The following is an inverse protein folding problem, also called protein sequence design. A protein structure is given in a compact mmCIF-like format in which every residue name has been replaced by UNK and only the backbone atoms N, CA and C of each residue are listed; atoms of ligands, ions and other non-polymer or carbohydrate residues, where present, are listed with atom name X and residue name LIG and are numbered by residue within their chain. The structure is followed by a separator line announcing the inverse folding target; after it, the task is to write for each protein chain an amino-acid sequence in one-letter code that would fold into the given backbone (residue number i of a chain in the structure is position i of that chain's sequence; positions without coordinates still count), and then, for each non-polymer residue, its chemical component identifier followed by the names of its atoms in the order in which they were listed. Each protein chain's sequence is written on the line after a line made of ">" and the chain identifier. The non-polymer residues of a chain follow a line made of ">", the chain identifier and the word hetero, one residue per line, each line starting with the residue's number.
data_IF_422391883518
#
_entry.id   IF_422391883518
#
_cell.length_a   1.000
_cell.length_b   1.000
_cell.length_c   1.000
_cell.angle_alpha   90.00
_cell.angle_beta   90.00
_cell.angle_gamma   90.00
#
_symmetry.space_group_name_H-M   'P 1'
#
loop_
_entity.id
_entity.type
_entity.pdbx_description
1 polymer ?
#
# COMPACT_ATOMS: atom_id res chain seq x y z
N UNK A 1 -42.13 29.45 -21.28
CA UNK A 1 -40.27 29.67 -21.19
C UNK A 1 -40.18 30.93 -21.50
N UNK A 2 -39.65 32.06 -20.68
CA UNK A 2 -38.69 32.62 -21.32
C UNK A 2 -37.43 32.76 -22.27
N UNK A 3 -37.25 33.48 -23.81
CA UNK A 3 -36.83 33.26 -24.46
C UNK A 3 -35.30 34.67 -24.57
N UNK A 4 -35.72 35.31 -23.76
CA UNK A 4 -34.63 36.52 -23.24
C UNK A 4 -32.91 35.88 -23.18
N UNK A 5 -31.85 36.67 -23.79
CA UNK A 5 -30.48 36.25 -23.50
C UNK A 5 -30.19 37.55 -23.30
N UNK A 6 -29.00 37.28 -22.37
CA UNK A 6 -27.88 38.44 -21.94
C UNK A 6 -27.00 37.97 -22.47
N UNK A 7 -25.84 38.49 -22.87
CA UNK A 7 -24.59 38.73 -23.88
C UNK A 7 -23.75 39.02 -22.59
N UNK A 8 -22.38 38.32 -22.28
CA UNK A 8 -21.55 38.85 -21.82
C UNK A 8 -20.61 38.43 -22.32
N UNK A 9 -19.24 39.64 -22.25
CA UNK A 9 -17.94 39.68 -22.83
C UNK A 9 -17.03 38.68 -21.47
N UNK A 10 -16.46 37.36 -22.23
CA UNK A 10 -15.78 36.66 -21.39
C UNK A 10 -15.10 37.00 -20.65
N UNK A 11 -13.70 38.29 -20.95
CA UNK A 11 -12.91 38.70 -20.38
C UNK A 11 -12.89 39.88 -19.42
N UNK A 12 -14.02 40.12 -19.70
CA UNK A 12 -15.00 41.65 -18.49
C UNK A 12 -16.04 41.36 -17.77
N UNK A 13 -16.60 40.32 -18.26
CA UNK A 13 -18.21 40.20 -17.66
C UNK A 13 -18.88 41.11 -17.73
N UNK A 14 -18.53 42.48 -18.90
CA UNK A 14 -19.32 43.63 -19.09
C UNK A 14 -20.77 43.06 -19.80
N UNK A 15 -21.77 43.42 -20.04
CA UNK A 15 -23.12 43.39 -20.73
C UNK A 15 -22.65 43.90 -22.08
N UNK A 16 -22.19 43.25 -23.18
CA UNK A 16 -22.66 43.27 -24.56
C UNK A 16 -23.70 43.12 -25.13
N UNK A 17 -24.83 42.28 -24.60
CA UNK A 17 -26.04 42.91 -25.23
C UNK A 17 -27.12 42.84 -24.06
N UNK A 18 -27.94 43.81 -23.63
CA UNK A 18 -28.94 43.50 -22.74
C UNK A 18 -30.00 42.75 -22.89
N UNK A 19 -30.12 42.09 -22.16
CA UNK A 19 -31.24 41.46 -22.25
C UNK A 19 -33.10 41.75 -22.87
N UNK A 20 -33.81 41.16 -23.98
CA UNK A 20 -34.69 41.77 -24.14
C UNK A 20 -35.46 41.75 -22.79
N UNK A 21 -36.62 43.33 -23.12
CA UNK A 21 -37.40 43.22 -21.88
C UNK A 21 -38.83 42.27 -21.63
N UNK A 22 -38.62 41.62 -20.56
CA UNK A 22 -40.15 40.13 -20.28
C UNK A 22 -39.82 40.25 -18.66
N UNK A 23 -41.58 39.52 -18.32
CA UNK A 23 -41.47 39.58 -17.28
C UNK A 23 -41.80 38.33 -16.68
N UNK A 24 -41.46 37.38 -17.20
CA UNK A 24 -41.26 36.17 -15.99
C UNK A 24 -40.80 36.13 -14.67
N UNK A 25 -41.84 35.93 -13.77
CA UNK A 25 -41.11 35.68 -12.38
C UNK A 25 -40.00 34.71 -12.37
N UNK A 26 -38.76 35.15 -12.07
CA UNK A 26 -38.08 34.03 -11.36
C UNK A 26 -38.19 33.85 -9.98
N UNK A 27 -38.56 32.23 -9.22
CA UNK A 27 -38.63 32.56 -7.69
C UNK A 27 -37.22 32.28 -7.89
N UNK A 28 -36.81 32.44 -5.89
CA UNK A 28 -35.33 32.93 -5.58
C UNK A 28 -35.15 31.33 -5.65
N UNK A 29 -35.83 30.34 -5.54
CA UNK A 29 -35.33 28.88 -5.28
C UNK A 29 -34.81 28.30 -6.70
N UNK A 30 -35.68 29.12 -8.25
CA UNK A 30 -35.15 28.34 -9.36
C UNK A 30 -33.79 29.06 -9.95
N UNK A 31 -33.62 30.18 -9.06
CA UNK A 31 -32.23 30.83 -9.34
C UNK A 31 -31.18 29.76 -8.66
N UNK A 32 -31.29 29.66 -6.69
CA UNK A 32 -30.84 28.49 -6.44
C UNK A 32 -30.56 27.22 -6.88
N UNK A 33 -31.12 26.93 -7.68
CA UNK A 33 -31.51 25.15 -8.31
C UNK A 33 -30.69 25.52 -9.67
N UNK A 34 -30.53 26.87 -10.33
CA UNK A 34 -29.71 27.15 -11.54
C UNK A 34 -28.01 27.06 -10.88
N UNK A 35 -27.59 27.90 -10.19
CA UNK A 35 -26.10 27.96 -9.11
C UNK A 35 -26.22 26.81 -9.02
N UNK A 36 -26.55 25.91 -7.89
CA UNK A 36 -26.34 24.60 -7.39
C UNK A 36 -26.17 23.95 -8.61
N UNK A 37 -26.67 23.80 -9.58
CA UNK A 37 -26.35 22.87 -11.29
C UNK A 37 -25.30 23.38 -11.92
N UNK A 38 -24.82 24.29 -11.74
CA UNK A 38 -23.56 25.17 -12.29
C UNK A 38 -21.92 24.81 -11.53
N UNK A 39 -22.56 24.82 -10.42
CA UNK A 39 -21.49 24.31 -9.08
C UNK A 39 -21.23 22.77 -8.94
N UNK A 40 -22.34 21.91 -9.42
CA UNK A 40 -22.22 20.40 -9.30
C UNK A 40 -21.29 20.33 -10.80
N UNK A 41 -21.76 20.95 -11.78
CA UNK A 41 -21.02 20.80 -12.96
C UNK A 41 -19.53 21.30 -13.01
N UNK A 42 -19.33 22.54 -12.26
CA UNK A 42 -17.83 23.67 -12.08
C UNK A 42 -17.02 22.01 -11.89
N UNK A 43 -17.20 21.57 -10.30
CA UNK A 43 -16.91 20.80 -9.50
C UNK A 43 -16.41 19.22 -10.32
N UNK A 44 -17.62 19.16 -10.64
CA UNK A 44 -17.51 17.56 -11.04
C UNK A 44 -16.55 17.29 -12.22
N UNK A 45 -16.23 18.49 -13.61
CA UNK A 45 -15.27 18.49 -14.54
C UNK A 45 -13.54 19.36 -13.83
N UNK A 46 -13.52 20.41 -12.90
CA UNK A 46 -12.50 20.27 -12.16
C UNK A 46 -11.95 19.27 -10.97
N UNK A 47 -12.50 18.83 -10.72
CA UNK A 47 -11.94 18.54 -9.13
C UNK A 47 -12.09 17.06 -8.66
N UNK A 48 -11.35 15.92 -7.97
CA UNK A 48 -11.14 14.84 -7.99
C UNK A 48 -12.29 14.74 -7.00
N UNK A 49 -13.38 15.75 -6.04
CA UNK A 49 -13.90 14.87 -4.78
C UNK A 49 -14.93 14.18 -5.32
N UNK A 50 -15.60 13.14 -3.99
CA UNK A 50 -16.36 12.00 -4.28
C UNK A 50 -17.87 12.85 -4.79
N UNK A 51 -18.35 12.21 -5.19
CA UNK A 51 -20.15 12.75 -5.62
C UNK A 51 -20.62 13.14 -4.21
N UNK A 52 -20.29 12.56 -3.07
CA UNK A 52 -20.86 13.06 -1.88
C UNK A 52 -20.05 14.25 -1.36
N UNK A 53 -18.90 14.21 -1.35
CA UNK A 53 -18.00 15.64 -1.08
C UNK A 53 -18.59 17.00 -1.89
N UNK A 54 -18.61 16.46 -3.20
CA UNK A 54 -19.45 17.70 -4.15
C UNK A 54 -21.01 18.36 -3.85
N UNK A 55 -21.67 17.48 -3.79
CA UNK A 55 -23.17 17.39 -3.05
C UNK A 55 -23.29 17.93 -1.60
N UNK A 56 -22.97 17.83 -0.77
CA UNK A 56 -22.12 18.39 0.38
C UNK A 56 -21.83 20.05 0.64
N UNK A 57 -20.59 19.86 -0.56
CA UNK A 57 -20.64 21.25 -0.53
C UNK A 57 -21.43 22.11 -1.22
N UNK A 58 -21.72 21.60 -2.21
CA UNK A 58 -22.97 22.80 -2.93
C UNK A 58 -24.65 22.95 -2.08
N UNK A 59 -24.67 21.79 -1.29
CA UNK A 59 -25.94 22.06 -0.15
C UNK A 59 -25.16 23.62 0.76
N UNK A 60 -24.47 23.74 1.20
CA UNK A 60 -23.75 24.42 1.98
C UNK A 60 -24.12 26.15 1.41
N UNK A 61 -25.25 26.73 1.64
CA UNK A 61 -25.84 28.12 1.42
C UNK A 61 -26.96 27.85 0.85
N UNK A 62 -27.55 26.71 -0.01
CA UNK A 62 -28.68 26.65 0.17
C UNK A 62 -30.10 26.83 0.95
N UNK A 63 -30.95 27.20 0.65
CA UNK A 63 -32.00 27.45 1.35
C UNK A 63 -32.88 26.31 1.56
N UNK A 64 -33.67 25.79 2.39
CA UNK A 64 -34.34 24.56 2.79
C UNK A 64 -35.65 24.12 1.56
N UNK A 65 -36.14 25.51 1.20
CA UNK A 65 -37.39 25.23 -0.32
C UNK A 65 -36.47 25.15 -1.42
N UNK A 66 -35.43 25.00 -1.47
CA UNK A 66 -34.67 24.37 -2.56
C UNK A 66 -33.53 23.63 -2.37
N UNK A 67 -33.51 22.92 -1.62
CA UNK A 67 -33.23 21.68 -1.08
C UNK A 67 -34.32 20.74 -1.03
N UNK A 68 -35.35 20.92 -0.96
CA UNK A 68 -36.48 20.43 -0.61
C UNK A 68 -36.66 19.99 -2.35
N UNK A 69 -36.64 20.68 -3.52
CA UNK A 69 -36.76 20.49 -4.99
C UNK A 69 -35.57 19.71 -5.83
N UNK A 70 -34.82 19.83 -4.64
CA UNK A 70 -33.61 18.89 -6.14
C UNK A 70 -34.17 17.64 -6.39
N UNK A 71 -33.21 17.11 -7.18
CA UNK A 71 -33.68 15.30 -7.91
C UNK A 71 -32.79 14.70 -6.29
N UNK A 72 -33.12 13.37 -6.34
CA UNK A 72 -32.80 12.94 -5.41
C UNK A 72 -31.04 12.56 -5.39
N UNK A 73 -30.76 12.08 -4.23
CA UNK A 73 -29.54 12.16 -4.20
C UNK A 73 -28.53 11.36 -5.20
N UNK A 74 -28.73 10.43 -5.62
CA UNK A 74 -28.56 9.18 -6.22
C UNK A 74 -28.76 9.58 -8.20
N UNK A 75 -29.25 9.69 -7.91
CA UNK A 75 -29.51 10.82 -9.65
C UNK A 75 -28.58 12.49 -9.61
N UNK A 76 -28.53 13.31 -8.72
CA UNK A 76 -27.02 13.96 -8.78
C UNK A 76 -25.91 13.31 -8.67
N UNK A 77 -25.20 12.22 -7.79
CA UNK A 77 -24.70 11.24 -8.40
C UNK A 77 -24.32 11.44 -9.60
N UNK A 78 -25.43 10.25 -9.85
CA UNK A 78 -25.95 9.67 -11.57
C UNK A 78 -25.26 10.89 -12.53
N UNK A 79 -25.77 12.11 -12.51
CA UNK A 79 -25.09 12.96 -13.32
C UNK A 79 -23.52 13.71 -13.06
N UNK A 80 -23.40 13.60 -11.59
CA UNK A 80 -21.77 13.90 -11.58
C UNK A 80 -21.09 12.71 -12.37
N UNK A 81 -21.23 11.17 -12.12
CA UNK A 81 -20.64 10.71 -13.41
C UNK A 81 -20.80 10.82 -14.80
N UNK A 82 -21.82 11.34 -15.44
CA UNK A 82 -22.49 11.46 -16.93
C UNK A 82 -21.16 13.18 -17.23
N UNK A 83 -21.05 13.95 -16.34
CA UNK A 83 -20.78 15.13 -16.34
C UNK A 83 -19.21 14.60 -16.67
N UNK A 84 -18.48 14.21 -15.73
CA UNK A 84 -16.86 13.75 -15.69
C UNK A 84 -16.53 12.68 -16.56
N UNK A 85 -17.61 12.01 -16.82
CA UNK A 85 -17.14 11.29 -18.41
C UNK A 85 -17.62 12.10 -20.02
N UNK A 86 -18.59 12.62 -19.76
CA UNK A 86 -18.39 13.51 -20.82
C UNK A 86 -17.49 14.59 -21.33
N UNK A 87 -16.85 14.90 -20.04
CA UNK A 87 -15.98 16.29 -19.85
C UNK A 87 -14.71 15.62 -20.18
N UNK A 88 -14.24 14.03 -20.34
CA UNK A 88 -12.72 13.38 -20.51
C UNK A 88 -12.32 13.58 -21.90
N UNK A 89 -11.54 14.65 -21.66
CA UNK A 89 -10.55 14.28 -23.09
C UNK A 89 -10.10 13.28 -23.71
N UNK A 90 -9.90 12.39 -22.62
CA UNK A 90 -9.28 10.54 -23.18
C UNK A 90 -9.94 10.07 -22.05
N UNK A 91 -11.20 9.47 -23.08
CA UNK A 91 -11.55 7.93 -22.40
C UNK A 91 -10.90 7.19 -21.42
N UNK A 92 -11.32 6.78 -20.35
CA UNK A 92 -10.87 5.78 -19.41
C UNK A 92 -10.84 4.45 -20.26
N UNK A 93 -9.65 3.69 -19.36
CA UNK A 93 -9.72 2.26 -20.09
C UNK A 93 -10.31 1.64 -19.34
N UNK A 94 -11.11 0.36 -19.84
CA UNK A 94 -12.14 -0.18 -19.28
C UNK A 94 -11.72 -1.97 -19.25
N UNK A 95 -10.38 -1.76 -20.08
CA UNK A 95 -9.67 -3.33 -19.72
C UNK A 95 -8.39 -2.94 -20.38
N UNK A 96 -7.44 -4.13 -19.85
CA UNK A 96 -6.23 -3.53 -19.95
C UNK A 96 -5.10 -3.40 -21.33
N UNK A 97 -5.95 -3.76 -22.64
CA UNK A 97 -5.92 -3.86 -23.68
C UNK A 97 -5.46 -2.13 -24.24
N UNK A 98 -5.96 -1.05 -23.81
CA UNK A 98 -5.73 -0.19 -24.22
C UNK A 98 -4.43 0.42 -24.80
N UNK A 99 -4.83 1.05 -26.10
CA UNK A 99 -3.20 1.13 -26.82
C UNK A 99 -2.17 1.86 -26.42
N UNK A 100 -2.33 2.69 -25.62
CA UNK A 100 -1.16 3.66 -24.69
C UNK A 100 -1.11 4.79 -23.31
N UNK A 101 -0.58 5.07 -22.61
CA UNK A 101 -0.77 5.68 -21.60
C UNK A 101 -1.13 7.35 -22.03
N UNK A 102 -1.83 8.16 -21.63
CA UNK A 102 -1.51 9.69 -22.26
C UNK A 102 -0.14 10.36 -22.23
N UNK A 103 0.43 10.65 -22.94
CA UNK A 103 2.02 11.34 -22.88
C UNK A 103 2.30 12.60 -21.61
N UNK A 104 0.91 13.19 -21.12
CA UNK A 104 0.92 13.74 -20.03
C UNK A 104 1.19 13.20 -18.58
N UNK A 105 0.43 11.83 -18.80
CA UNK A 105 0.70 10.83 -17.57
C UNK A 105 1.66 10.29 -17.35
N UNK A 106 2.68 10.23 -18.69
CA UNK A 106 4.08 9.67 -18.76
C UNK A 106 5.13 10.30 -17.73
N UNK A 107 5.12 11.40 -17.93
CA UNK A 107 5.47 12.76 -17.32
C UNK A 107 5.17 13.00 -15.88
N UNK A 108 6.36 13.57 -15.13
CA UNK A 108 6.44 13.55 -14.07
C UNK A 108 5.14 15.18 -13.61
N UNK A 109 5.31 15.93 -13.02
CA UNK A 109 5.14 17.27 -12.86
C UNK A 109 6.13 18.19 -13.14
N UNK A 110 7.42 17.88 -12.89
CA UNK A 110 8.60 18.98 -13.61
C UNK A 110 8.91 18.17 -14.65
N UNK A 111 7.90 17.33 -15.46
CA UNK A 111 8.15 17.18 -16.98
C UNK A 111 9.06 16.08 -17.08
N UNK A 112 9.52 15.08 -16.71
CA UNK A 112 11.12 14.70 -16.22
C UNK A 112 10.15 13.31 -16.94
N UNK A 113 10.68 12.04 -17.58
CA UNK A 113 10.10 10.96 -17.85
C UNK A 113 10.10 10.50 -16.56
N UNK A 114 8.31 9.68 -16.40
CA UNK A 114 7.98 9.05 -15.51
C UNK A 114 7.79 7.47 -15.66
N UNK A 115 6.81 7.42 -16.91
CA UNK A 115 6.56 5.98 -17.04
C UNK A 115 7.90 5.54 -17.55
N UNK A 116 8.61 4.40 -16.44
CA UNK A 116 9.49 4.30 -17.57
C UNK A 116 9.29 2.34 -18.45
N UNK A 117 8.44 2.20 -18.30
CA UNK A 117 8.29 0.45 -18.96
C UNK A 117 6.74 0.39 -19.04
N UNK A 118 6.32 0.34 -20.05
CA UNK A 118 5.06 -0.17 -20.59
C UNK A 118 5.02 -1.53 -21.61
N UNK A 119 4.77 -2.97 -20.74
CA UNK A 119 5.07 -3.89 -21.65
C UNK A 119 4.28 -4.06 -22.81
N UNK A 120 2.97 -3.74 -22.69
CA UNK A 120 2.06 -3.09 -23.93
C UNK A 120 0.30 -4.02 -23.55
N UNK A 121 -0.37 -3.57 -24.65
CA UNK A 121 -1.69 -4.31 -24.16
C UNK A 121 -1.54 -6.39 -24.23
N UNK A 122 -2.14 -6.41 -23.35
CA UNK A 122 -1.96 -8.07 -23.08
C UNK A 122 -2.85 -8.39 -21.70
N UNK A 123 -2.68 -9.51 -21.23
CA UNK A 123 -3.47 -10.15 -19.81
C UNK A 123 -2.29 -10.04 -18.37
N UNK A 124 -0.67 -9.99 -19.17
CA UNK A 124 0.23 -9.60 -18.06
C UNK A 124 0.61 -8.38 -18.33
N UNK A 125 -0.14 -7.22 -18.89
CA UNK A 125 0.67 -6.14 -19.15
C UNK A 125 0.78 -5.45 -17.65
N UNK A 126 2.67 -4.80 -17.51
CA UNK A 126 2.86 -4.50 -16.75
C UNK A 126 3.41 -3.27 -16.86
N UNK A 127 3.15 -2.22 -16.18
CA UNK A 127 3.48 -0.49 -15.80
C UNK A 127 3.87 -0.22 -14.94
N UNK A 128 5.44 0.41 -15.27
CA UNK A 128 6.26 0.88 -14.21
C UNK A 128 6.79 2.00 -14.36
N UNK A 129 6.80 2.67 -13.24
CA UNK A 129 6.97 3.88 -13.15
C UNK A 129 8.03 4.46 -12.31
N UNK A 130 9.10 5.41 -12.13
CA UNK A 130 9.94 5.91 -11.29
C UNK A 130 10.80 7.14 -12.28
N UNK A 131 11.33 8.28 -11.36
CA UNK A 131 11.90 9.42 -12.10
C UNK A 131 13.07 9.11 -12.00
N UNK A 132 14.26 9.77 -12.61
CA UNK A 132 15.75 9.52 -13.16
C UNK A 132 16.37 9.84 -10.93
N UNK A 133 15.87 10.54 -10.76
CA UNK A 133 16.01 10.41 -9.34
C UNK A 133 15.88 9.10 -8.38
N UNK A 134 14.97 8.43 -8.83
CA UNK A 134 14.16 7.18 -7.74
C UNK A 134 15.22 6.40 -8.45
N UNK A 135 15.81 6.14 -10.10
CA UNK A 135 16.33 5.21 -10.52
C UNK A 135 18.04 5.20 -9.48
N UNK A 136 18.31 6.56 -9.54
CA UNK A 136 19.57 6.60 -9.30
C UNK A 136 19.54 6.18 -8.04
N UNK A 137 18.59 6.72 -6.76
CA UNK A 137 18.50 6.66 -5.17
C UNK A 137 18.73 5.00 -5.23
N UNK A 138 17.69 3.90 -6.27
CA UNK A 138 17.80 2.85 -6.33
C UNK A 138 18.75 1.69 -6.58
N UNK A 139 19.72 2.38 -7.68
CA UNK A 139 21.09 2.07 -7.87
C UNK A 139 21.90 1.78 -6.46
N UNK A 140 21.70 3.22 -6.18
CA UNK A 140 23.00 3.55 -4.65
C UNK A 140 22.09 3.19 -3.12
N UNK A 141 21.20 2.27 -3.03
CA UNK A 141 20.56 1.63 -2.26
C UNK A 141 20.92 0.58 -1.99
N UNK A 142 21.00 -0.56 -0.81
CA UNK A 142 21.38 -2.23 -1.03
C UNK A 142 20.23 -2.67 -0.23
N UNK A 143 19.73 -2.16 0.81
CA UNK A 143 18.18 -2.26 1.82
C UNK A 143 17.05 -2.00 0.80
N UNK A 144 15.96 -2.89 0.98
CA UNK A 144 14.82 -2.68 0.23
C UNK A 144 13.63 -3.61 1.10
N UNK A 145 12.52 -2.65 0.76
CA UNK A 145 11.07 -2.96 1.32
C UNK A 145 9.98 -3.35 0.47
N UNK A 146 9.89 -4.18 0.62
CA UNK A 146 9.03 -4.79 -0.65
C UNK A 146 7.26 -5.18 -1.09
N UNK A 147 6.36 -4.71 -1.08
CA UNK A 147 5.13 -4.79 -0.55
C UNK A 147 3.78 -4.11 -1.96
N UNK A 148 2.61 -5.35 -2.09
CA UNK A 148 2.07 -4.96 -2.77
C UNK A 148 0.58 -4.56 -2.22
N UNK A 149 -0.07 -3.42 -2.65
CA UNK A 149 -1.47 -2.51 -2.03
C UNK A 149 -2.39 -3.30 -3.26
N UNK A 150 -3.92 -3.42 -2.75
CA UNK A 150 -4.72 -3.97 -3.61
C UNK A 150 -5.88 -2.81 -3.34
N UNK A 151 -5.68 -2.28 -2.34
CA UNK A 151 -7.21 -1.40 -2.40
C UNK A 151 -7.14 0.23 -3.00
N UNK A 152 -6.34 0.42 -3.52
CA UNK A 152 -6.18 1.60 -4.06
C UNK A 152 -5.36 1.93 -5.53
N UNK A 153 -6.04 0.24 -6.46
CA UNK A 153 -5.76 0.02 -8.01
C UNK A 153 -6.60 0.48 -8.81
N UNK A 154 -6.20 0.82 -9.85
CA UNK A 154 -7.69 0.66 -11.00
C UNK A 154 -8.40 -0.81 -10.73
N UNK A 155 -9.78 -0.76 -11.36
CA UNK A 155 -10.16 -2.27 -11.63
C UNK A 155 -9.41 -3.31 -13.02
N UNK A 156 -9.13 -2.49 -13.73
CA UNK A 156 -7.92 -3.10 -15.06
C UNK A 156 -6.53 -3.79 -14.34
N UNK A 157 -6.44 -3.57 -13.47
CA UNK A 157 -5.01 -3.94 -12.41
C UNK A 157 -5.40 -4.68 -11.43
N UNK A 158 -4.62 -5.74 -10.64
CA UNK A 158 -4.33 -6.55 -10.00
C UNK A 158 -4.27 -5.92 -8.58
N UNK A 159 -3.11 -5.29 -9.00
CA UNK A 159 -1.99 -4.59 -7.30
C UNK A 159 -1.45 -3.28 -7.93
N UNK A 160 -0.96 -2.78 -6.77
CA UNK A 160 0.38 -1.24 -7.19
C UNK A 160 1.16 -2.77 -6.18
N UNK A 161 2.31 -3.03 -6.77
CA UNK A 161 3.49 -3.40 -6.42
C UNK A 161 4.91 -2.22 -6.29
N UNK A 162 5.50 -2.21 -4.61
CA UNK A 162 5.93 -1.19 -4.74
C UNK A 162 7.51 -1.38 -4.42
N UNK A 163 8.80 -0.90 -4.35
CA UNK A 163 9.63 -1.31 -4.15
C UNK A 163 10.14 0.03 -3.26
N UNK A 164 10.12 -0.16 -2.25
CA UNK A 164 11.05 0.75 -1.27
C UNK A 164 12.32 0.96 -0.67
N UNK A 165 13.33 1.76 -0.98
CA UNK A 165 15.04 1.66 -0.98
C UNK A 165 14.91 2.45 0.37
N UNK A 166 15.99 1.52 1.55
CA UNK A 166 16.34 2.02 2.57
C UNK A 166 17.32 3.42 2.17
N UNK A 167 16.90 4.42 1.59
CA UNK A 167 17.80 5.85 1.83
C UNK A 167 18.10 6.80 3.27
N UNK A 168 19.61 6.17 3.26
CA UNK A 168 20.05 7.01 4.80
C UNK A 168 18.93 6.87 6.00
N UNK A 169 18.58 5.82 6.13
CA UNK A 169 17.77 5.11 7.02
C UNK A 169 16.23 5.54 7.06
N UNK A 170 15.93 5.86 5.74
CA UNK A 170 14.06 6.54 5.49
C UNK A 170 13.68 5.57 4.31
N UNK A 171 12.34 5.21 4.32
CA UNK A 171 11.96 4.75 3.65
C UNK A 171 11.54 5.08 2.27
N UNK A 172 11.85 5.17 1.52
CA UNK A 172 11.71 6.04 0.02
C UNK A 172 10.84 5.15 -1.05
N UNK A 173 9.81 5.46 -1.52
CA UNK A 173 9.21 4.65 -2.81
C UNK A 173 10.38 4.97 -3.98
N UNK A 174 10.81 4.00 -4.61
CA UNK A 174 11.28 4.24 -5.57
C UNK A 174 11.58 3.43 -7.17
N UNK A 175 10.15 2.67 -6.79
CA UNK A 175 9.32 1.90 -7.83
C UNK A 175 8.02 1.62 -7.78
N UNK A 176 7.18 2.11 -8.53
CA UNK A 176 5.77 1.85 -8.54
C UNK A 176 5.52 0.86 -9.97
N UNK A 177 4.93 -0.24 -9.38
CA UNK A 177 4.64 -1.06 -10.65
C UNK A 177 3.34 -1.61 -10.55
N UNK A 178 2.43 -1.12 -11.67
CA UNK A 178 0.92 -1.53 -11.57
C UNK A 178 0.77 -2.93 -12.27
N UNK A 179 0.37 -4.36 -12.09
CA UNK A 179 0.59 -5.47 -12.57
C UNK A 179 -0.87 -6.13 -12.30
N UNK A 180 -1.15 -7.05 -13.20
CA UNK A 180 -2.45 -7.84 -13.62
C UNK A 180 -2.54 -8.89 -12.88
N UNK A 181 -1.25 -9.61 -12.73
CA UNK A 181 -1.55 -11.12 -11.56
C UNK A 181 -0.21 -11.25 -10.51
N UNK A 182 -0.07 -11.80 -9.66
CA UNK A 182 1.14 -12.40 -8.73
C UNK A 182 1.62 -13.93 -8.76
N UNK A 183 1.70 -13.89 -9.84
CA UNK A 183 2.77 -15.14 -10.33
C UNK A 183 4.15 -14.98 -10.09
N UNK A 184 4.67 -16.71 -9.79
CA UNK A 184 6.01 -16.01 -9.92
C UNK A 184 7.00 -15.40 -11.16
N UNK A 185 6.24 -16.18 -12.37
CA UNK A 185 6.48 -15.50 -13.72
C UNK A 185 6.00 -14.09 -14.10
N UNK A 186 5.14 -13.75 -13.29
CA UNK A 186 4.82 -11.96 -13.41
C UNK A 186 5.96 -11.02 -12.96
N UNK A 187 6.45 -11.91 -11.55
CA UNK A 187 7.79 -11.06 -10.88
C UNK A 187 8.56 -10.85 -11.32
N UNK A 188 9.16 -12.42 -11.96
CA UNK A 188 10.54 -12.00 -12.91
C UNK A 188 10.42 -11.05 -14.35
N UNK A 189 9.42 -11.15 -14.66
CA UNK A 189 9.29 -10.28 -15.78
C UNK A 189 9.75 -8.69 -15.20
N UNK A 190 8.68 -8.26 -14.15
CA UNK A 190 8.62 -7.14 -13.55
C UNK A 190 10.07 -7.06 -13.27
N UNK A 191 10.79 -7.94 -12.58
CA UNK A 191 12.43 -7.79 -12.17
C UNK A 191 13.11 -7.87 -13.09
N UNK A 192 13.06 -8.31 -14.61
CA UNK A 192 13.74 -8.30 -15.38
C UNK A 192 13.74 -6.63 -16.29
N UNK A 193 12.36 -6.08 -16.34
CA UNK A 193 12.05 -5.22 -16.59
C UNK A 193 12.88 -3.96 -16.12
N UNK A 194 12.80 -3.95 -14.31
CA UNK A 194 13.34 -2.95 -13.60
C UNK A 194 14.86 -3.35 -13.87
N UNK A 195 15.64 -4.34 -14.20
CA UNK A 195 17.08 -4.40 -14.43
C UNK A 195 17.32 -3.80 -15.77
N UNK A 196 16.55 -3.82 -16.56
CA UNK A 196 16.23 -2.78 -17.63
C UNK A 196 16.56 -1.13 -17.51
N UNK A 197 15.83 -0.70 -16.93
CA UNK A 197 15.67 0.41 -15.90
C UNK A 197 16.74 0.85 -15.13
N UNK A 198 17.34 -0.22 -14.37
CA UNK A 198 18.45 0.39 -13.51
C UNK A 198 19.57 -1.07 -13.30
N UNK A 199 20.33 -1.09 -14.79
CA UNK A 199 21.51 -1.77 -14.79
C UNK A 199 22.19 -1.93 -13.49
N UNK A 200 22.61 -1.29 -12.77
CA UNK A 200 23.27 -1.22 -11.58
C UNK A 200 22.45 -1.77 -10.31
N UNK A 201 21.63 -1.78 -10.00
CA UNK A 201 20.81 -2.67 -9.37
C UNK A 201 21.12 -3.34 -8.61
N UNK A 202 22.09 -3.34 -7.33
CA UNK A 202 22.49 -4.59 -6.59
C UNK A 202 22.17 -4.68 -5.31
N UNK A 203 20.75 -5.38 -4.87
CA UNK A 203 20.34 -5.09 -3.50
C UNK A 203 20.93 -6.32 -2.91
N UNK A 204 21.47 -6.18 -1.31
CA UNK A 204 21.96 -6.76 -0.44
C UNK A 204 21.21 -7.98 0.57
N UNK A 205 19.79 -7.23 0.59
CA UNK A 205 19.03 -7.40 1.48
C UNK A 205 17.87 -6.74 1.19
N UNK A 206 16.67 -7.74 0.85
CA UNK A 206 15.37 -7.35 0.59
C UNK A 206 14.35 -8.08 1.49
N UNK A 207 13.45 -7.26 2.28
CA UNK A 207 12.36 -7.88 3.08
C UNK A 207 11.15 -7.71 2.18
N UNK A 208 10.52 -8.67 2.37
CA UNK A 208 9.01 -9.46 1.06
C UNK A 208 7.86 -9.38 2.61
N UNK A 209 6.91 -9.27 1.86
CA UNK A 209 5.81 -10.41 2.24
C UNK A 209 5.95 -11.80 2.01
N UNK A 210 5.12 -12.52 3.18
CA UNK A 210 5.16 -14.02 2.79
C UNK A 210 4.55 -14.62 1.70
N UNK A 211 4.30 -13.80 0.33
CA UNK A 211 4.60 -14.40 -0.77
C UNK A 211 5.55 -15.11 -1.69
N UNK A 212 5.02 -16.41 -1.49
CA UNK A 212 5.95 -17.72 -2.35
C UNK A 212 6.50 -17.37 -3.71
N UNK A 213 5.42 -16.39 -4.81
CA UNK A 213 5.46 -16.17 -5.76
C UNK A 213 7.00 -15.22 -5.59
N UNK A 214 6.35 -13.80 -4.77
CA UNK A 214 7.45 -12.86 -5.13
C UNK A 214 8.94 -13.46 -4.81
N UNK A 215 9.11 -13.92 -3.53
CA UNK A 215 10.27 -14.75 -3.07
C UNK A 215 10.81 -15.59 -4.02
N UNK A 216 10.14 -16.27 -4.67
CA UNK A 216 11.03 -17.41 -5.59
C UNK A 216 11.36 -17.04 -7.12
N UNK A 217 10.87 -15.31 -7.16
CA UNK A 217 11.17 -14.54 -8.45
C UNK A 217 12.55 -13.74 -7.67
N UNK A 218 12.72 -13.32 -6.74
CA UNK A 218 14.23 -12.50 -5.97
C UNK A 218 15.32 -13.51 -5.84
N UNK A 219 14.50 -14.56 -5.36
CA UNK A 219 15.67 -15.89 -5.19
C UNK A 219 16.66 -16.12 -6.52
N UNK A 220 15.58 -16.36 -7.37
CA UNK A 220 15.74 -16.77 -8.74
C UNK A 220 17.04 -15.81 -9.00
N UNK A 221 16.75 -14.48 -9.43
CA UNK A 221 16.88 -12.98 -10.06
C UNK A 221 18.50 -12.75 -9.40
N UNK A 222 18.43 -12.74 -7.97
CA UNK A 222 19.78 -12.32 -6.57
C UNK A 222 19.76 -13.53 -5.85
N UNK A 223 20.42 -14.53 -6.39
CA UNK A 223 20.64 -15.73 -5.57
C UNK A 223 21.45 -15.37 -4.21
N UNK A 224 22.46 -14.75 -4.46
CA UNK A 224 23.31 -13.88 -3.09
C UNK A 224 22.60 -12.83 -2.21
N UNK A 225 20.95 -12.70 -2.59
CA UNK A 225 20.26 -11.21 -1.26
C UNK A 225 20.15 -12.11 -0.39
N UNK A 226 20.17 -11.18 0.81
CA UNK A 226 19.87 -11.40 1.94
C UNK A 226 17.81 -11.57 1.90
N UNK A 227 17.38 -12.55 1.27
CA UNK A 227 15.75 -12.57 1.49
C UNK A 227 15.17 -12.81 3.30
N UNK A 228 13.82 -11.77 3.63
CA UNK A 228 13.58 -12.08 4.63
C UNK A 228 12.36 -11.24 5.02
N UNK A 229 11.16 -12.32 5.32
CA UNK A 229 9.94 -12.15 5.57
C UNK A 229 9.68 -11.19 6.53
N UNK A 230 8.85 -10.54 6.40
CA UNK A 230 8.12 -8.99 7.76
C UNK A 230 7.70 -9.61 8.90
N UNK A 231 8.17 -9.53 10.00
CA UNK A 231 8.08 -10.03 11.47
C UNK A 231 6.71 -9.27 11.63
N UNK A 232 6.19 -8.13 11.18
CA UNK A 232 4.61 -7.65 10.99
C UNK A 232 3.92 -9.01 10.38
N UNK A 233 4.30 -9.05 9.52
CA UNK A 233 3.53 -10.43 8.77
C UNK A 233 3.25 -11.71 9.27
N UNK A 234 4.75 -11.73 9.63
CA UNK A 234 4.52 -13.31 10.50
C UNK A 234 3.55 -12.81 11.80
N UNK A 235 3.53 -12.31 12.32
CA UNK A 235 2.12 -11.61 13.61
C UNK A 235 0.74 -11.55 13.20
N UNK A 236 1.12 -11.41 11.65
CA UNK A 236 -0.28 -11.21 11.19
C UNK A 236 -1.18 -12.39 10.36
N UNK A 237 0.21 -12.91 10.37
CA UNK A 237 -0.26 -14.78 9.82
C UNK A 237 -0.43 -15.42 11.29
N UNK A 238 -0.16 -15.35 12.34
CA UNK A 238 -0.60 -15.94 13.53
C UNK A 238 -2.12 -15.73 13.96
N UNK A 239 -1.90 -14.16 13.85
CA UNK A 239 -3.28 -13.33 14.19
C UNK A 239 -4.49 -13.71 13.13
N UNK A 240 -4.46 -13.77 11.88
CA UNK A 240 -5.20 -14.04 11.16
C UNK A 240 -5.84 -16.43 11.35
N UNK A 241 -5.18 -16.53 11.60
CA UNK A 241 -5.02 -17.91 12.28
C UNK A 241 -5.67 -18.03 13.72
N UNK A 242 -5.44 -17.43 14.50
CA UNK A 242 -6.16 -17.45 16.05
C UNK A 242 -7.91 -16.73 15.31
N UNK A 243 -7.88 -16.04 14.61
CA UNK A 243 -9.50 -15.56 13.62
C UNK A 243 -10.08 -17.15 13.15
N UNK A 244 -9.59 -17.82 12.54
CA UNK A 244 -10.08 -18.85 11.66
C UNK A 244 -10.26 -20.04 12.74
N UNK A 245 -9.65 -19.83 13.89
CA UNK A 245 -9.71 -21.08 14.59
C UNK A 245 -10.58 -20.51 15.84
N UNK A 246 -11.21 -19.16 15.75
CA UNK A 246 -12.37 -18.91 16.70
C UNK A 246 -11.97 -18.08 18.02
N UNK A 247 -10.16 -18.01 18.19
CA UNK A 247 -9.68 -18.07 19.58
C UNK A 247 -9.61 -16.40 19.76
N UNK A 248 -10.04 -15.91 18.81
CA UNK A 248 -9.92 -14.19 18.93
C UNK A 248 -10.69 -13.63 20.38
N UNK A 249 -11.31 -13.96 21.09
CA UNK A 249 -11.95 -13.38 22.01
C UNK A 249 -10.98 -13.73 23.73
N UNK A 250 -10.69 -15.23 23.01
CA UNK A 250 -9.97 -15.61 24.09
C UNK A 250 -8.34 -14.41 24.46
N UNK A 251 -8.04 -14.77 23.12
CA UNK A 251 -6.50 -13.58 23.25
C UNK A 251 -6.90 -12.27 23.42
N UNK A 252 -8.25 -11.59 23.39
CA UNK A 252 -8.13 -10.44 24.09
C UNK A 252 -8.78 -10.87 25.58
N UNK A 253 -8.99 -11.56 26.00
CA UNK A 253 -9.69 -12.00 27.13
C UNK A 253 -8.59 -12.66 28.33
N UNK A 254 -7.90 -13.18 27.98
CA UNK A 254 -7.37 -14.34 28.43
C UNK A 254 -5.99 -13.72 28.44
N UNK A 255 -5.14 -13.63 29.65
CA UNK A 255 -3.33 -12.82 29.22
C UNK A 255 -2.65 -13.65 29.19
N UNK A 256 -2.86 -15.29 30.03
CA UNK A 256 -2.01 -16.24 29.44
C UNK A 256 -2.04 -16.97 28.42
N UNK A 257 -3.53 -17.01 28.10
CA UNK A 257 -3.60 -17.32 26.41
C UNK A 257 -2.70 -17.03 25.34
N UNK A 258 -2.64 -15.19 25.57
CA UNK A 258 -2.16 -14.02 24.96
C UNK A 258 -0.92 -14.07 24.83
N UNK A 259 -0.30 -14.28 26.43
CA UNK A 259 1.35 -14.68 26.05
C UNK A 259 1.81 -15.82 25.46
N UNK A 260 1.35 -16.90 25.57
CA UNK A 260 1.43 -18.13 25.21
C UNK A 260 1.46 -17.80 23.58
N UNK A 261 0.91 -17.22 23.17
CA UNK A 261 0.58 -16.93 21.63
C UNK A 261 2.11 -15.98 21.18
N UNK A 262 2.09 -15.26 22.28
CA UNK A 262 3.73 -14.63 22.50
C UNK A 262 4.88 -15.36 22.01
N UNK A 263 5.04 -16.60 22.82
CA UNK A 263 5.86 -17.20 22.86
C UNK A 263 5.95 -17.92 21.45
N UNK A 264 5.00 -18.32 20.71
CA UNK A 264 5.10 -19.37 19.22
C UNK A 264 5.53 -17.93 18.63
N UNK A 265 5.16 -16.41 18.49
CA UNK A 265 5.84 -15.95 17.88
C UNK A 265 7.22 -15.20 18.20
N UNK A 266 7.72 -15.39 19.83
CA UNK A 266 9.10 -15.19 19.91
C UNK A 266 10.12 -16.51 19.49
N UNK A 267 9.51 -17.83 18.88
CA UNK A 267 10.71 -18.39 17.88
C UNK A 267 11.26 -17.99 17.25
N UNK A 268 10.93 -17.18 16.52
CA UNK A 268 11.43 -15.93 15.35
C UNK A 268 12.94 -15.27 15.39
N UNK A 269 13.39 -15.42 16.83
CA UNK A 269 14.46 -14.79 17.86
C UNK A 269 15.41 -15.30 18.60
N UNK A 270 14.88 -16.87 18.60
CA UNK A 270 16.35 -17.73 18.62
C UNK A 270 17.12 -17.72 17.90
N UNK A 271 18.22 -18.11 18.03
CA UNK A 271 19.44 -18.59 17.03
C UNK A 271 18.71 -19.73 15.83
N UNK A 272 18.72 -19.55 14.46
CA UNK A 272 18.28 -20.50 13.68
C UNK A 272 17.93 -22.15 14.24
N UNK A 273 19.50 -22.29 14.64
CA UNK A 273 19.61 -23.75 14.75
C UNK A 273 18.89 -23.91 16.22
N UNK A 274 18.77 -23.51 17.34
CA UNK A 274 18.22 -23.74 18.24
C UNK A 274 16.41 -23.68 17.99
N UNK A 275 15.90 -22.70 16.71
CA UNK A 275 14.03 -23.10 16.34
C UNK A 275 13.38 -24.03 16.69
N UNK A 276 14.18 -24.97 15.89
CA UNK A 276 13.15 -26.53 15.84
C UNK A 276 13.09 -26.92 17.62
N UNK A 277 14.35 -27.36 18.31
CA UNK A 277 14.33 -27.55 19.74
C UNK A 277 13.03 -26.73 20.30
N UNK A 278 13.29 -25.30 20.21
CA UNK A 278 12.27 -24.52 20.69
C UNK A 278 10.75 -25.01 20.84
N UNK A 279 10.65 -24.81 19.04
CA UNK A 279 9.15 -25.27 18.93
C UNK A 279 8.87 -26.45 19.56
N UNK A 280 9.55 -27.39 19.43
CA UNK A 280 9.00 -29.08 20.02
C UNK A 280 9.37 -28.97 21.68
N UNK A 281 10.21 -28.36 22.15
CA UNK A 281 9.41 -28.26 23.76
C UNK A 281 8.67 -27.30 24.14
N UNK A 282 8.69 -25.75 22.93
CA UNK A 282 7.21 -25.15 23.57
C UNK A 282 6.21 -26.40 23.14
N UNK A 283 5.94 -27.45 22.29
CA UNK A 283 4.86 -27.67 22.26
C UNK A 283 4.64 -28.72 23.14
N UNK A 284 5.50 -29.30 23.98
CA UNK A 284 5.19 -30.38 24.71
C UNK A 284 5.10 -29.59 26.15
N UNK A 285 5.47 -28.09 26.34
CA UNK A 285 4.98 -27.23 27.85
C UNK A 285 3.55 -27.28 27.29
N UNK A 286 3.21 -26.81 25.69
CA UNK A 286 1.83 -26.17 25.77
C UNK A 286 0.91 -27.25 25.67
N UNK A 287 -0.26 -27.24 26.38
CA UNK A 287 -1.41 -28.30 26.13
C UNK A 287 -2.00 -28.49 25.43
N UNK A 288 -3.00 -29.26 24.96
CA UNK A 288 -3.90 -29.34 24.24
C UNK A 288 -4.90 -28.29 23.43
N UNK A 289 -5.41 -27.06 24.24
CA UNK A 289 -5.70 -26.04 23.67
C UNK A 289 -5.21 -24.93 22.88
N UNK A 290 -3.62 -25.39 22.65
CA UNK A 290 -2.73 -25.03 21.11
C UNK A 290 -2.39 -25.76 20.35
N UNK A 291 -3.15 -26.98 20.20
CA UNK A 291 -3.14 -28.21 19.01
C UNK A 291 -2.67 -27.71 17.37
N UNK A 292 -3.98 -27.03 17.42
CA UNK A 292 -4.41 -26.53 15.94
C UNK A 292 -3.33 -25.02 15.76
N UNK A 293 -3.11 -24.48 16.76
CA UNK A 293 -2.32 -23.40 16.13
C UNK A 293 -1.05 -23.79 16.21
N UNK A 294 -0.11 -24.97 17.06
CA UNK A 294 0.66 -25.24 16.91
C UNK A 294 0.92 -26.35 15.45
N UNK A 295 0.18 -27.33 14.97
CA UNK A 295 0.12 -27.91 13.77
C UNK A 295 0.23 -27.02 12.43
N UNK A 296 -0.50 -25.81 12.49
CA UNK A 296 -0.12 -24.54 11.99
C UNK A 296 0.52 -23.80 11.48
N UNK A 297 1.41 -23.58 12.25
CA UNK A 297 2.85 -23.09 12.75
C UNK A 297 4.11 -24.52 12.20
N UNK A 298 4.10 -25.67 12.65
CA UNK A 298 4.74 -26.58 12.68
C UNK A 298 4.72 -26.38 10.93
N UNK A 299 3.59 -26.98 10.00
CA UNK A 299 3.32 -26.93 8.87
C UNK A 299 3.77 -25.53 8.01
N UNK A 300 3.55 -24.72 8.33
CA UNK A 300 3.72 -23.98 7.70
C UNK A 300 5.57 -23.19 7.64
N UNK A 301 6.02 -23.22 9.08
CA UNK A 301 7.74 -22.75 9.26
C UNK A 301 7.93 -23.72 9.71
N UNK A 302 7.88 -24.82 10.32
CA UNK A 302 9.32 -25.63 10.87
C UNK A 302 9.42 -26.94 9.86
N UNK A 303 8.19 -26.99 9.63
CA UNK A 303 8.71 -28.29 8.77
C UNK A 303 7.94 -29.63 9.51
N UNK A 304 6.65 -30.42 9.10
CA UNK A 304 6.43 -31.54 9.91
C UNK A 304 7.23 -32.57 10.00
N UNK A 305 7.28 -33.11 11.28
CA UNK A 305 8.51 -34.69 11.21
C UNK A 305 7.15 -35.44 10.63
N UNK A 306 8.66 -36.71 9.74
CA UNK A 306 8.34 -37.74 9.62
C UNK A 306 8.78 -39.09 10.11
N UNK A 307 8.37 -39.73 9.71
CA UNK A 307 8.07 -41.27 10.50
C UNK A 307 9.89 -41.79 10.72
N UNK A 308 10.50 -41.06 9.36
CA UNK A 308 11.93 -41.53 9.14
C UNK A 308 13.00 -40.47 9.90
N UNK A 309 12.47 -39.56 10.80
CA UNK A 309 12.61 -38.55 11.71
C UNK A 309 13.42 -37.14 11.00
N UNK A 310 12.77 -37.52 9.63
CA UNK A 310 13.29 -36.45 9.12
C UNK A 310 12.07 -35.21 8.96
N UNK A 311 12.66 -34.03 8.91
CA UNK A 311 11.26 -32.62 8.39
C UNK A 311 11.19 -32.79 7.02
N UNK A 312 9.67 -32.63 6.76
CA UNK A 312 9.25 -31.90 5.73
C UNK A 312 9.96 -30.27 5.12
N UNK A 313 10.05 -29.74 3.91
CA UNK A 313 10.40 -29.21 3.75
C UNK A 313 9.11 -27.72 4.46
N UNK A 314 9.64 -26.65 4.71
CA UNK A 314 8.21 -25.58 5.12
C UNK A 314 7.71 -25.00 4.01
N UNK A 315 6.80 -24.49 4.34
CA UNK A 315 6.13 -23.43 3.28
C UNK A 315 7.13 -22.05 2.97
N UNK A 316 7.87 -21.94 4.39
CA UNK A 316 8.86 -20.82 4.77
C UNK A 316 10.10 -21.45 5.53
N UNK A 317 10.97 -21.29 4.53
CA UNK A 317 12.44 -21.82 5.55
C UNK A 317 12.44 -21.01 6.88
N UNK A 318 13.13 -21.56 7.77
CA UNK A 318 13.59 -20.37 9.14
C UNK A 318 14.48 -19.45 8.68
N UNK A 319 15.35 -19.40 7.93
CA UNK A 319 16.11 -18.33 8.05
C UNK A 319 15.33 -17.40 6.93
N UNK A 320 14.28 -17.29 6.34
CA UNK A 320 13.68 -16.27 5.84
C UNK A 320 13.02 -15.65 6.76
N UNK A 321 11.89 -16.28 7.65
CA UNK A 321 10.79 -15.62 8.61
C UNK A 321 11.88 -15.52 10.20
N UNK A 322 12.94 -15.79 10.35
CA UNK A 322 13.91 -15.94 11.37
C UNK A 322 14.20 -14.03 11.58
N UNK A 323 14.49 -13.59 12.86
CA UNK A 323 14.46 -12.37 12.88
C UNK A 323 15.68 -12.14 14.21
N UNK A 324 16.57 -13.11 14.45
CA UNK A 324 17.45 -13.09 15.46
C UNK A 324 18.69 -12.12 14.87
N UNK A 325 19.30 -12.69 13.41
CA UNK A 325 20.08 -11.89 12.82
C UNK A 325 20.17 -10.37 12.79
N UNK A 326 19.34 -10.38 12.15
CA UNK A 326 18.47 -8.64 11.44
C UNK A 326 18.34 -8.05 13.07
N UNK A 327 17.98 -8.59 14.09
CA UNK A 327 17.90 -7.62 15.54
C UNK A 327 19.04 -7.51 16.34
N UNK A 328 19.93 -8.71 16.18
CA UNK A 328 21.36 -8.27 16.60
C UNK A 328 22.38 -7.68 15.88
N UNK A 329 22.07 -7.31 14.26
CA UNK A 329 22.67 -6.32 13.23
C UNK A 329 22.21 -4.83 13.18
N UNK A 330 20.80 -5.42 14.69
CA UNK A 330 20.23 -3.19 14.15
C UNK A 330 19.87 -3.40 12.92
N UNK A 331 19.29 -4.34 11.83
CA UNK A 331 18.81 -4.21 10.63
C UNK A 331 17.23 -4.15 10.97
N UNK A 332 16.75 -3.65 9.81
CA UNK A 332 14.84 -3.32 9.69
C UNK A 332 14.42 -4.71 9.80
N UNK A 333 13.26 -5.20 10.76
CA UNK A 333 12.73 -5.71 10.94
C UNK A 333 11.07 -6.40 10.94
N UNK A 334 10.53 -5.03 10.10
CA UNK A 334 8.89 -4.73 10.27
C UNK A 334 9.05 -3.57 9.13
N UNK A 335 7.99 -3.96 8.01
CA UNK A 335 7.70 -3.14 6.75
C UNK A 335 7.45 -1.26 7.37
N UNK A 336 6.66 -1.42 8.61
CA UNK A 336 5.76 -0.37 9.11
C UNK A 336 5.85 1.20 8.35
N UNK A 337 7.20 1.49 7.97
CA UNK A 337 7.40 2.56 6.91
C UNK A 337 6.53 2.51 5.86
N UNK A 338 6.46 1.15 4.80
CA UNK A 338 5.77 0.95 3.75
C UNK A 338 4.00 0.71 4.17
N UNK A 339 3.81 0.37 5.33
CA UNK A 339 2.58 0.28 5.32
C UNK A 339 2.12 1.60 5.58
N UNK A 340 2.46 2.15 6.53
CA UNK A 340 2.25 3.60 7.00
C UNK A 340 1.92 4.70 5.54
N UNK A 341 2.99 4.16 4.36
CA UNK A 341 3.13 4.74 3.28
C UNK A 341 1.96 4.44 2.27
N UNK A 342 1.45 3.18 1.91
CA UNK A 342 0.19 2.27 2.02
C UNK A 342 -1.13 2.98 2.13
N UNK A 343 -1.23 3.10 3.92
CA UNK A 343 -1.85 3.86 4.72
C UNK A 343 -2.44 5.45 4.14
N UNK A 344 -1.28 6.29 3.70
CA UNK A 344 -1.15 7.43 3.01
C UNK A 344 -1.67 7.60 1.73
N UNK A 345 -1.06 6.79 1.07
CA UNK A 345 -1.70 6.59 -0.67
C UNK A 345 -3.31 6.30 0.03
N UNK A 346 -3.99 5.23 0.56
CA UNK A 346 -5.18 5.23 0.61
C UNK A 346 -6.05 6.60 0.83
N UNK A 347 -5.24 7.11 1.88
CA UNK A 347 -5.87 8.44 2.30
C UNK A 347 -5.67 9.47 1.10
N UNK A 348 -4.63 9.80 0.03
CA UNK A 348 -4.44 10.83 -0.98
C UNK A 348 -5.54 10.41 -2.09
N UNK A 349 -5.77 9.03 -2.39
CA UNK A 349 -6.88 8.62 -3.25
C UNK A 349 -8.02 9.06 -3.18
N UNK A 350 -8.38 8.82 -1.62
CA UNK A 350 -9.91 9.66 -1.25
C UNK A 350 -10.70 8.57 -1.98
N UNK A 351 -10.70 7.70 -2.52
CA UNK A 351 -11.81 6.47 -3.07
C UNK A 351 -11.39 4.95 -3.39
N UNK A 352 -11.82 4.34 -3.16
CA UNK A 352 -11.29 3.00 -3.73
C UNK A 352 -11.61 2.74 -4.76
N UNK A 353 -10.78 1.70 -5.84
CA UNK A 353 -10.50 2.27 -6.76
C UNK A 353 -10.56 3.12 -7.99
N UNK A 354 -9.94 3.80 -7.81
CA UNK A 354 -9.82 4.87 -9.17
C UNK A 354 -9.70 4.77 -10.47
N UNK A 355 -10.09 5.27 -11.11
CA UNK A 355 -9.93 4.76 -13.05
C UNK A 355 -8.54 5.45 -12.91
N UNK A 356 -8.17 4.39 -14.42
CA UNK A 356 -6.36 4.47 -14.34
C UNK A 356 -5.58 5.96 -14.45
N UNK A 357 -6.59 6.90 -15.25
CA UNK A 357 -5.88 7.96 -15.67
C UNK A 357 -5.90 8.86 -14.08
N UNK A 358 -7.22 8.62 -13.37
CA UNK A 358 -6.95 9.71 -11.84
C UNK A 358 -5.89 9.01 -11.20
N UNK A 359 -5.95 7.65 -11.32
CA UNK A 359 -4.63 6.87 -10.19
C UNK A 359 -3.47 7.36 -11.06
N UNK A 360 -2.80 7.36 -12.05
CA UNK A 360 -1.82 7.96 -12.80
C UNK A 360 -1.11 9.76 -12.20
N UNK A 361 -2.32 10.09 -12.32
CA UNK A 361 -2.36 11.37 -11.57
C UNK A 361 -1.63 11.99 -10.69
N UNK A 362 -2.61 11.11 -9.78
CA UNK A 362 -2.28 11.05 -8.19
C UNK A 362 -0.80 10.05 -7.99
N UNK A 363 -0.51 9.37 -8.89
CA UNK A 363 0.87 8.97 -8.62
C UNK A 363 2.09 9.73 -8.94
N UNK A 364 1.61 10.76 -9.91
CA UNK A 364 2.83 11.84 -10.04
C UNK A 364 2.69 12.88 -9.14
N UNK A 365 1.73 13.39 -8.37
CA UNK A 365 1.82 14.11 -7.31
C UNK A 365 2.51 13.69 -6.31
N UNK A 366 2.30 11.98 -6.22
CA UNK A 366 3.54 11.00 -5.11
C UNK A 366 4.40 10.93 -5.67
N UNK A 367 4.91 11.36 -6.46
CA UNK A 367 6.50 11.19 -6.96
C UNK A 367 6.87 12.66 -6.38
N UNK A 368 5.72 14.28 -6.74
CA UNK A 368 6.27 15.12 -6.33
C UNK A 368 6.87 15.08 -4.61
N UNK A 369 5.81 14.32 -4.24
CA UNK A 369 6.27 14.49 -2.51
C UNK A 369 7.25 13.48 -2.38
N UNK A 370 7.83 12.02 -3.13
CA UNK A 370 8.78 11.70 -2.79
C UNK A 370 10.32 12.15 -3.42
N UNK A 371 10.37 12.87 -4.32
CA UNK A 371 11.27 13.97 -4.52
C UNK A 371 11.28 15.20 -3.98
N UNK A 372 10.82 15.50 -3.05
CA UNK A 372 11.09 16.38 -1.82
C UNK A 372 11.85 15.81 -1.11
N UNK A 373 11.24 14.31 -0.48
CA UNK A 373 11.72 13.63 0.88
C UNK A 373 13.18 13.69 0.35
N UNK A 374 13.51 13.18 -0.69
CA UNK A 374 14.92 12.80 -1.26
C UNK A 374 15.93 14.21 -0.91
N UNK A 375 15.64 15.44 -1.59
CA UNK A 375 15.53 16.71 -1.61
C UNK A 375 16.28 17.04 -0.26
N UNK A 376 15.19 16.77 0.31
CA UNK A 376 15.20 17.02 2.28
C UNK A 376 16.75 16.21 2.82
N UNK A 377 16.33 15.38 2.80
CA UNK A 377 17.40 14.08 3.16
C UNK A 377 18.89 14.54 2.64
N UNK A 378 19.33 14.73 1.35
CA UNK A 378 20.21 15.26 1.10
C UNK A 378 20.72 16.29 1.47
N UNK A 379 19.70 17.31 1.89
CA UNK A 379 19.65 18.83 2.73
C UNK A 379 20.02 18.26 4.06
N UNK A 380 20.08 17.29 4.56
CA UNK A 380 20.47 16.79 6.21
C UNK A 380 19.18 17.59 6.85
N UNK A 381 17.94 17.75 6.60
CA UNK A 381 16.69 18.08 7.12
C UNK A 381 15.44 16.66 6.74
N UNK A 382 16.13 15.45 7.31
CA UNK A 382 14.97 14.51 6.88
C UNK A 382 13.73 14.61 7.29
N UNK A 383 12.78 13.54 7.07
CA UNK A 383 11.38 13.96 7.45
C UNK A 383 11.52 12.92 8.69
N UNK A 384 10.94 13.59 10.35
CA UNK A 384 11.21 12.88 11.40
C UNK A 384 10.07 11.25 11.32
N UNK A 385 11.17 10.17 11.83
CA UNK A 385 11.07 8.68 11.86
C UNK A 385 9.94 9.16 13.15
N UNK A 386 8.93 8.34 13.18
CA UNK A 386 8.22 7.48 14.05
C UNK A 386 9.47 7.02 15.49
N UNK A 387 9.20 7.54 17.08
CA UNK A 387 9.75 6.87 17.61
C UNK A 387 9.40 5.51 17.85
N UNK A 388 10.68 4.56 17.84
CA UNK A 388 10.62 3.30 17.82
C UNK A 388 10.76 3.04 19.41
N UNK A 389 9.84 2.23 19.95
CA UNK A 389 10.22 1.86 21.37
C UNK A 389 12.00 1.48 22.05
N UNK A 390 12.64 2.21 21.69
CA UNK A 390 14.06 1.71 22.11
C UNK A 390 14.48 1.30 23.13
N UNK A 391 13.52 1.47 24.38
CA UNK A 391 13.62 0.26 25.41
C UNK A 391 13.25 -1.06 25.15
N UNK A 392 12.29 -1.01 24.33
CA UNK A 392 11.92 -3.08 23.90
C UNK A 392 12.94 -3.32 22.75
N UNK A 393 13.34 -2.13 21.80
CA UNK A 393 14.71 -2.50 21.19
C UNK A 393 15.97 -3.03 22.13
N UNK A 394 16.28 -2.30 22.97
CA UNK A 394 17.23 -2.59 23.97
C UNK A 394 17.15 -3.79 24.41
N UNK A 395 15.97 -4.32 25.04
CA UNK A 395 15.44 -5.33 26.44
C UNK A 395 15.36 -6.70 24.96
N UNK A 396 14.96 -6.45 23.94
CA UNK A 396 15.41 -7.31 23.13
C UNK A 396 16.40 -8.00 22.79
N UNK A 397 17.67 -6.85 22.22
CA UNK A 397 18.66 -6.76 21.94
C UNK A 397 19.34 -7.41 22.98
N UNK A 398 19.36 -7.17 24.19
CA UNK A 398 20.55 -7.85 25.38
C UNK A 398 19.66 -9.11 25.31
N UNK A 399 18.90 -9.64 25.54
CA UNK A 399 17.99 -10.70 25.61
C UNK A 399 19.26 -11.64 24.32
N UNK A 400 18.99 -11.32 23.08
CA UNK A 400 19.72 -11.70 22.24
C UNK A 400 21.31 -12.20 22.49
N UNK A 401 22.18 -10.76 22.98
CA UNK A 401 23.27 -11.14 23.11
C UNK A 401 23.43 -12.28 24.51
N UNK A 402 22.64 -12.08 25.50
CA UNK A 402 22.61 -12.55 26.66
C UNK A 402 21.63 -13.78 26.87
N UNK A 403 21.93 -14.46 26.01
CA UNK A 403 20.80 -16.06 25.84
C UNK A 403 20.47 -16.77 27.21
N UNK A 404 19.50 -17.20 27.70
CA UNK A 404 18.99 -17.94 28.45
C UNK A 404 19.80 -19.92 28.56
N UNK A 405 20.28 -20.46 29.04
CA UNK A 405 20.67 -21.74 28.67
C UNK A 405 19.68 -22.76 28.81
N UNK A 406 18.44 -22.67 28.89
CA UNK A 406 17.04 -23.01 29.25
C UNK A 406 16.29 -22.20 27.40
N UNK A 407 16.34 -22.92 26.26
CA UNK A 407 15.20 -22.48 25.93
C UNK A 407 13.99 -22.24 25.83
N UNK A 408 13.26 -22.76 27.21
CA UNK A 408 11.83 -22.20 27.20
C UNK A 408 12.00 -21.05 27.71
N UNK A 409 12.76 -20.93 28.79
CA UNK A 409 13.26 -19.68 29.50
C UNK A 409 13.52 -18.40 28.65
N UNK A 410 14.31 -18.37 27.82
CA UNK A 410 14.81 -17.74 26.84
C UNK A 410 13.29 -17.45 25.89
N UNK A 411 12.63 -18.08 25.26
CA UNK A 411 11.50 -17.81 24.48
C UNK A 411 10.25 -17.18 25.42
N UNK A 412 10.14 -17.65 26.87
CA UNK A 412 8.77 -16.66 27.53
C UNK A 412 9.85 -15.40 28.01
N UNK A 413 10.97 -15.11 28.00
CA UNK A 413 11.92 -14.01 27.92
C UNK A 413 11.77 -13.01 26.96
N UNK A 414 11.63 -13.41 25.79
CA UNK A 414 11.58 -13.10 24.72
C UNK A 414 9.83 -12.49 24.38
N UNK A 415 9.30 -13.21 24.72
CA UNK A 415 7.36 -13.14 24.82
C UNK A 415 7.24 -11.66 25.31
N UNK A 416 7.82 -11.48 26.67
CA UNK A 416 7.55 -10.34 27.35
C UNK A 416 7.45 -9.14 26.79
N UNK A 417 8.68 -9.18 26.01
CA UNK A 417 9.70 -8.09 25.40
C UNK A 417 8.64 -7.99 24.07
N UNK A 418 7.86 -8.88 23.05
CA UNK A 418 7.56 -8.55 22.07
C UNK A 418 6.11 -8.03 21.90
N UNK A 419 5.27 -7.45 21.04
CA UNK A 419 4.01 -7.25 20.92
C UNK A 419 3.34 -8.01 19.64
N UNK A 420 2.44 -8.60 19.64
CA UNK A 420 1.46 -9.14 18.69
C UNK A 420 0.50 -8.04 18.09
#
# INVERSE_FOLDING_TARGET
>A
RCHSRLHTCVSTNAIVKPPSEHTCKVDGTTLELRIFNQHIAHRAVNTQETPDIIITNCYRGMSDPSIARLPVRDNIKRRIRMLRHNNQVVKEPNDPNFSSVPIQLTKTARKDQFLRCDTGPGEDRILIFASDEQVDVLQDTEEFLVDGTFKVVPDIFYQLYIIHGIFRDHAIPLIYALLRRKTNETYQHLIREILNIAPRWSPRAIMLDFEQASFGAFQATFPNVSLSGCYFHLRQSIHRKLKELGHQNQYQTDPIFAHNIHKIAALTFLEPNSVVNGFERLSMELGHNYDEIMDYFEGTYIGRLRSNQTRRKPLFEINFWNMHERTTQSLMRTNNSAEAYHRRIGSVFQCAHPTLWVFLQKLIDEETATHADILQICAGQPPKKKKINERFERRLLNLLANPHRDVLVQIDSIAYNISL
#
